data_IF_087004236231
#
_entry.id   IF_087004236231
#
_cell.length_a   1.000
_cell.length_b   1.000
_cell.length_c   1.000
_cell.angle_alpha   90.00
_cell.angle_beta   90.00
_cell.angle_gamma   90.00
#
_symmetry.space_group_name_H-M   'P 1'
#
loop_
_entity.id
_entity.type
_entity.pdbx_description
1 polymer ?
#
# COMPACT_ATOMS: atom_id res chain seq x y z
N UNK A 1 -16.11 6.95 6.30
CA UNK A 1 -15.01 7.73 5.65
C UNK A 1 -15.20 7.53 4.65
N UNK A 2 -14.88 8.46 3.35
CA UNK A 2 -14.73 8.45 2.02
C UNK A 2 -13.57 7.07 1.56
N UNK A 3 -14.24 6.40 0.65
CA UNK A 3 -13.79 5.18 -0.15
C UNK A 3 -12.03 5.66 -0.48
N UNK A 4 -11.11 4.94 -0.13
CA UNK A 4 -9.95 5.54 -0.44
C UNK A 4 -9.62 5.40 -2.05
N UNK A 5 -8.75 6.29 -2.55
CA UNK A 5 -8.62 6.41 -4.01
C UNK A 5 -7.13 6.36 -4.44
N UNK A 6 -6.42 5.87 -5.27
CA UNK A 6 -5.09 5.88 -5.39
C UNK A 6 -4.40 7.42 -5.22
N UNK A 7 -3.47 7.24 -4.62
CA UNK A 7 -2.67 8.79 -4.52
C UNK A 7 -2.12 8.69 -5.83
N UNK A 8 -1.93 10.34 -6.30
CA UNK A 8 -1.13 10.72 -7.44
C UNK A 8 0.15 10.68 -6.88
N UNK A 9 1.48 9.84 -7.54
CA UNK A 9 2.73 9.94 -6.92
C UNK A 9 3.56 10.81 -6.10
N UNK A 10 3.00 12.42 -7.39
CA UNK A 10 3.27 13.59 -6.79
C UNK A 10 3.26 13.87 -5.52
N UNK A 11 1.98 13.35 -4.70
CA UNK A 11 1.43 13.57 -3.28
C UNK A 11 1.86 12.64 -2.32
N UNK A 12 3.17 11.75 -2.62
CA UNK A 12 3.62 10.78 -1.98
C UNK A 12 4.38 12.23 -0.95
N UNK A 13 4.61 12.08 0.49
CA UNK A 13 4.89 12.57 1.34
C UNK A 13 5.96 11.96 2.34
N UNK A 14 7.30 12.85 2.66
CA UNK A 14 8.25 11.92 3.38
C UNK A 14 7.78 12.03 4.85
N UNK A 15 7.92 10.71 5.22
CA UNK A 15 7.36 10.31 6.91
C UNK A 15 6.10 10.10 6.84
N UNK A 16 4.98 10.04 5.87
CA UNK A 16 4.00 9.84 5.73
C UNK A 16 3.92 8.44 5.66
N UNK A 17 2.91 7.61 6.00
CA UNK A 17 2.16 5.75 6.12
C UNK A 17 1.58 6.15 4.59
N UNK A 18 1.47 5.23 4.37
CA UNK A 18 0.49 4.76 3.27
C UNK A 18 0.20 3.31 3.33
N UNK A 19 -0.79 2.60 2.86
CA UNK A 19 -1.40 1.23 2.15
C UNK A 19 -0.74 1.02 0.80
N UNK A 20 0.15 0.41 0.82
CA UNK A 20 1.05 -0.31 -0.88
C UNK A 20 0.43 -1.40 -0.75
N UNK A 21 0.09 -1.49 -1.96
CA UNK A 21 -1.02 -2.45 -2.83
C UNK A 21 -0.43 -2.83 -4.14
N UNK A 22 0.23 -3.77 -4.10
CA UNK A 22 0.57 -4.46 -5.49
C UNK A 22 -0.21 -5.70 -6.03
N UNK A 23 -1.05 -5.01 -7.23
CA UNK A 23 -1.68 -5.72 -8.22
C UNK A 23 -1.18 -6.62 -9.72
N UNK A 24 -1.07 -8.01 -8.72
CA UNK A 24 -0.67 -8.81 -10.28
C UNK A 24 -1.96 -9.01 -11.10
N UNK A 25 -1.33 -9.15 -12.74
CA UNK A 25 -2.70 -9.07 -13.40
C UNK A 25 -1.78 -10.60 -14.03
N UNK A 26 -2.41 -11.54 -13.79
CA UNK A 26 -2.52 -12.89 -13.75
C UNK A 26 -4.26 -13.47 -13.55
N UNK A 27 -4.82 -14.81 -13.91
CA UNK A 27 -5.61 -15.28 -13.75
C UNK A 27 -5.28 -16.47 -12.71
N UNK A 28 -6.70 -16.04 -11.37
CA UNK A 28 -7.17 -15.19 -11.10
C UNK A 28 -5.73 -13.78 -10.80
N UNK A 29 -6.80 -12.78 -10.85
CA UNK A 29 -5.92 -11.42 -10.39
C UNK A 29 -5.60 -11.62 -8.95
N UNK A 30 -4.87 -11.16 -8.11
CA UNK A 30 -4.38 -11.13 -7.04
C UNK A 30 -3.76 -9.94 -6.18
N UNK A 31 -3.69 -9.11 -5.13
CA UNK A 31 -3.24 -8.66 -4.57
C UNK A 31 -2.41 -8.35 -3.48
N UNK A 32 -1.73 -8.15 -3.07
CA UNK A 32 -0.90 -8.14 -1.91
C UNK A 32 -0.70 -6.29 -1.68
N UNK A 33 -0.86 -6.34 0.07
CA UNK A 33 -0.88 -5.42 1.13
C UNK A 33 0.07 -5.58 1.61
N UNK A 34 0.24 -3.97 1.98
CA UNK A 34 1.10 -3.81 2.85
C UNK A 34 1.10 -2.30 3.20
N UNK A 35 1.85 -1.86 4.57
CA UNK A 35 2.47 -0.39 5.11
C UNK A 35 3.44 -0.01 4.68
N UNK A 36 3.73 1.10 3.68
CA UNK A 36 4.91 1.68 3.45
C UNK A 36 4.91 3.39 4.31
N UNK A 37 5.81 3.56 5.24
CA UNK A 37 6.47 4.54 5.39
C UNK A 37 7.48 5.15 4.42
N UNK A 38 7.16 6.22 3.55
CA UNK A 38 7.85 7.21 2.69
C UNK A 38 9.00 7.59 3.88
N UNK A 39 10.26 7.41 2.73
CA UNK A 39 11.61 7.83 3.41
C UNK A 39 11.97 8.67 2.32
N UNK A 40 12.47 8.49 1.29
CA UNK A 40 12.31 9.76 0.54
C UNK A 40 11.39 9.40 -1.74
N UNK A 41 11.48 10.38 -1.96
CA UNK A 41 10.50 10.23 -3.02
C UNK A 41 11.53 11.29 -4.30
N UNK A 42 11.55 10.95 -4.80
CA UNK A 42 12.51 11.83 -6.23
C UNK A 42 11.61 11.45 -7.67
N UNK A 43 11.07 12.57 -8.17
CA UNK A 43 9.71 12.09 -9.53
C UNK A 43 10.22 12.69 -10.71
N UNK A 44 11.29 14.08 -10.24
CA UNK A 44 11.74 14.70 -11.65
C UNK A 44 12.75 13.92 -12.19
N UNK A 45 12.91 13.71 -13.58
CA UNK A 45 13.85 13.10 -14.39
C UNK A 45 15.97 13.60 -13.95
N UNK A 46 16.47 12.86 -14.23
CA UNK A 46 16.74 11.69 -14.85
C UNK A 46 16.71 10.62 -14.43
N UNK A 47 16.40 10.32 -12.99
CA UNK A 47 15.76 9.13 -12.23
C UNK A 47 14.85 9.20 -11.54
N UNK A 48 14.18 8.67 -11.50
CA UNK A 48 12.60 8.82 -10.50
C UNK A 48 12.99 7.48 -9.40
N UNK A 49 13.01 7.77 -8.19
CA UNK A 49 12.96 6.84 -7.56
C UNK A 49 11.52 6.85 -6.22
N UNK A 50 11.21 6.11 -5.62
CA UNK A 50 10.08 5.93 -4.10
C UNK A 50 11.03 5.43 -3.36
N UNK A 51 11.45 5.32 -2.22
CA UNK A 51 12.07 5.14 -0.91
C UNK A 51 11.34 4.93 -0.01
N UNK A 52 10.71 3.70 0.76
CA UNK A 52 10.77 3.31 2.00
C UNK A 52 10.65 2.14 2.64
N UNK A 53 10.13 2.27 3.92
CA UNK A 53 10.56 1.17 4.34
C UNK A 53 8.80 0.36 4.99
N UNK A 54 8.76 -0.57 4.97
CA UNK A 54 7.77 -1.84 4.56
C UNK A 54 7.67 -2.42 5.41
N UNK A 55 5.99 -3.20 6.20
CA UNK A 55 6.12 -3.41 6.89
C UNK A 55 4.32 -4.71 6.39
N UNK A 56 4.50 -5.54 6.60
CA UNK A 56 3.07 -6.61 6.64
C UNK A 56 1.75 -6.28 7.12
N UNK A 57 0.71 -6.27 6.57
CA UNK A 57 -0.46 -5.61 7.84
C UNK A 57 -0.44 -6.51 9.20
N UNK A 58 -0.58 -8.06 9.35
CA UNK A 58 -0.41 -8.42 10.44
C UNK A 58 0.63 -8.10 10.89
N UNK A 59 1.57 -7.71 10.93
CA UNK A 59 2.78 -7.12 12.09
C UNK A 59 2.46 -5.75 12.09
N UNK A 60 1.58 -5.22 11.38
CA UNK A 60 1.71 -3.88 12.04
C UNK A 60 0.71 -3.44 13.18
N UNK A 61 1.25 -2.53 14.17
CA UNK A 61 0.62 -2.06 15.28
C UNK A 61 0.96 -0.68 15.83
N UNK A 62 0.68 -0.02 17.17
CA UNK A 62 0.53 1.24 17.71
C UNK A 62 2.47 1.13 17.86
N UNK A 63 3.15 0.15 17.81
CA UNK A 63 4.22 0.44 18.09
C UNK A 63 4.95 0.25 16.80
N UNK A 64 4.72 0.11 15.86
CA UNK A 64 5.35 0.02 14.46
C UNK A 64 6.21 0.80 14.09
N UNK A 65 5.49 2.33 14.14
CA UNK A 65 6.66 2.82 14.11
C UNK A 65 7.65 3.19 14.40
N UNK A 66 8.34 2.84 15.56
CA UNK A 66 9.45 2.55 16.55
C UNK A 66 10.26 1.47 15.95
N UNK A 67 9.63 0.25 16.39
CA UNK A 67 10.34 -0.84 15.70
C UNK A 67 10.14 -1.89 14.91
N UNK A 68 8.96 -1.31 13.53
CA UNK A 68 8.72 -2.99 13.10
C UNK A 68 8.79 -2.56 11.54
N UNK A 69 9.47 -1.48 11.29
CA UNK A 69 9.82 -0.74 9.58
C UNK A 69 11.25 -1.58 9.38
N UNK A 70 10.98 -3.00 8.98
CA UNK A 70 12.52 -3.38 9.16
C UNK A 70 12.87 -3.81 7.74
N UNK A 71 11.66 -3.96 6.81
CA UNK A 71 12.06 -3.96 5.25
C UNK A 71 12.34 -2.83 4.55
N UNK A 72 13.26 -2.99 3.57
CA UNK A 72 13.36 -1.67 3.01
C UNK A 72 13.00 -1.79 1.47
N UNK A 73 11.59 -1.14 0.77
CA UNK A 73 11.60 -1.09 -0.48
C UNK A 73 11.89 0.19 -1.58
N UNK A 74 12.50 -0.34 -2.19
CA UNK A 74 13.30 0.95 -3.26
C UNK A 74 12.77 0.53 -4.93
N UNK A 75 11.71 1.52 -4.96
CA UNK A 75 11.71 1.49 -6.28
C UNK A 75 11.55 2.10 -7.24
N UNK A 76 12.67 2.09 -8.68
CA UNK A 76 13.54 3.30 -9.12
C UNK A 76 13.53 2.79 -10.52
N UNK A 77 12.80 4.07 -11.60
CA UNK A 77 12.73 3.91 -13.13
C UNK A 77 13.62 3.10 -13.38
N UNK A 78 14.81 2.64 -13.24
CA UNK A 78 15.76 1.74 -13.51
C UNK A 78 15.00 0.10 -13.51
N UNK A 79 13.54 0.31 -12.85
CA UNK A 79 13.30 -1.02 -12.90
C UNK A 79 11.47 -1.08 -13.66
N UNK A 80 11.26 -0.30 -12.81
CA UNK A 80 9.74 0.52 -12.45
C UNK A 80 9.25 1.72 -13.93
N UNK A 81 7.88 1.76 -14.86
CA UNK A 81 7.34 2.38 -15.38
C UNK A 81 6.70 3.40 -14.38
N UNK A 82 6.75 4.88 -14.21
CA UNK A 82 6.33 5.56 -13.12
C UNK A 82 4.95 6.06 -14.35
N UNK A 83 3.98 6.02 -13.78
CA UNK A 83 2.59 6.89 -14.20
C UNK A 83 2.01 7.63 -13.14
N UNK A 84 1.17 8.28 -13.36
CA UNK A 84 0.93 9.32 -12.47
C UNK A 84 0.22 9.22 -11.08
N UNK A 85 -0.50 7.86 -10.99
CA UNK A 85 -1.14 7.48 -9.94
C UNK A 85 -0.50 5.97 -9.01
N UNK A 86 0.10 5.34 -10.39
CA UNK A 86 0.90 4.00 -10.35
C UNK A 86 2.35 3.66 -10.43
N UNK A 87 3.10 2.54 -10.10
CA UNK A 87 4.22 1.74 -10.90
C UNK A 87 3.78 0.91 -11.53
N UNK A 88 4.52 0.89 -12.85
CA UNK A 88 4.16 -0.88 -13.42
C UNK A 88 6.05 -1.41 -13.76
N UNK A 89 5.39 -2.40 -13.26
CA UNK A 89 6.76 -3.92 -13.74
C UNK A 89 6.09 -4.77 -13.99
N UNK A 90 6.30 -5.65 -14.65
CA UNK A 90 6.43 -7.47 -15.55
C UNK A 90 5.18 -7.62 -14.89
N UNK A 91 3.95 -7.30 -15.40
CA UNK A 91 2.48 -7.52 -15.18
C UNK A 91 2.05 -7.14 -13.83
N UNK A 92 2.67 -5.89 -12.91
CA UNK A 92 2.22 -6.12 -11.87
C UNK A 92 2.15 -4.22 -11.82
N UNK A 93 0.75 -4.00 -11.06
CA UNK A 93 0.88 -2.05 -10.43
C UNK A 93 1.35 -2.47 -9.39
N UNK A 94 1.51 -1.14 -8.69
CA UNK A 94 1.79 -0.52 -7.42
C UNK A 94 0.97 0.29 -7.76
N UNK A 95 0.09 0.52 -6.40
CA UNK A 95 -0.58 1.71 -6.11
C UNK A 95 -0.41 2.25 -4.66
N UNK A 96 -0.30 3.28 -4.32
CA UNK A 96 -0.78 4.09 -3.03
C UNK A 96 -1.91 4.35 -2.33
N UNK A 97 -2.49 3.94 -1.18
CA UNK A 97 -3.68 5.19 -0.86
C UNK A 97 -3.59 5.50 0.88
N UNK A 98 -3.87 6.69 0.78
CA UNK A 98 -3.65 7.34 2.45
C UNK A 98 -4.82 6.66 3.34
N UNK A 99 -4.93 6.43 4.15
CA UNK A 99 -5.70 5.71 5.26
C UNK A 99 -5.63 6.31 7.11
N UNK A 100 -6.38 6.83 7.10
CA UNK A 100 -6.70 6.03 8.72
C UNK A 100 -5.96 5.44 9.88
N UNK A 101 -5.13 5.79 10.71
CA UNK A 101 -4.10 4.65 11.45
C UNK A 101 -4.95 4.02 12.39
N UNK A 102 -5.58 4.78 12.98
CA UNK A 102 -7.15 4.52 13.91
C UNK A 102 -7.84 3.61 13.56
N UNK A 103 -8.46 4.27 12.80
CA UNK A 103 -9.89 3.11 11.44
C UNK A 103 -9.12 2.04 11.24
N UNK A 104 -7.59 1.75 10.65
CA UNK A 104 -7.19 0.80 10.34
C UNK A 104 -7.27 -0.28 11.55
N UNK A 105 -6.65 0.12 12.74
CA UNK A 105 -6.22 -0.39 13.82
C UNK A 105 -7.26 -1.17 14.28
N UNK A 106 -8.54 -0.57 14.61
CA UNK A 106 -10.16 -0.57 14.71
C UNK A 106 -10.38 -2.13 13.91
N UNK A 107 -9.79 -1.46 12.54
CA UNK A 107 -10.60 -3.03 12.06
C UNK A 107 -9.84 -3.90 10.81
N UNK A 108 -8.30 -3.60 12.00
CA UNK A 108 -7.38 -5.10 11.51
C UNK A 108 -7.95 -6.23 11.39
N UNK A 109 -8.69 -6.71 12.56
CA UNK A 109 -8.99 -8.05 12.68
C UNK A 109 -9.75 -8.34 11.40
N UNK A 110 -10.87 -7.51 10.82
CA UNK A 110 -11.71 -7.90 9.93
C UNK A 110 -10.94 -7.62 8.45
N UNK A 111 -9.98 -6.71 8.35
CA UNK A 111 -9.20 -6.57 6.85
C UNK A 111 -8.20 -7.63 6.85
N UNK A 112 -7.90 -8.68 8.08
CA UNK A 112 -6.98 -9.43 7.99
C UNK A 112 -7.51 -11.05 7.86
N UNK A 113 -8.92 -11.11 7.52
CA UNK A 113 -9.93 -12.00 7.08
C UNK A 113 -10.01 -11.99 5.34
N UNK A 114 -9.76 -11.12 5.14
CA UNK A 114 -9.74 -10.52 3.26
C UNK A 114 -8.38 -11.14 2.42
N UNK A 115 -7.26 -11.40 3.94
CA UNK A 115 -5.94 -11.73 3.59
C UNK A 115 -5.75 -12.86 3.87
N UNK A 116 -4.79 -14.14 2.95
CA UNK A 116 -4.03 -15.14 3.04
C UNK A 116 -3.17 -15.23 3.69
N UNK A 117 -2.65 -16.42 4.23
CA UNK A 117 -1.18 -16.36 4.98
C UNK A 117 0.21 -15.69 4.27
N UNK A 118 -0.03 -15.89 2.68
CA UNK A 118 1.04 -15.12 1.91
C UNK A 118 0.58 -13.30 1.78
N UNK A 119 -0.51 -12.90 2.65
CA UNK A 119 -0.46 -11.55 2.72
C UNK A 119 -1.27 -11.25 1.40
N UNK A 120 -1.77 -11.93 0.80
CA UNK A 120 -2.71 -12.37 -0.36
C UNK A 120 -4.06 -12.10 -0.15
N UNK A 121 -5.01 -11.32 -1.18
CA UNK A 121 -6.17 -10.70 -1.52
C UNK A 121 -6.72 -10.98 -2.91
N UNK A 122 -8.11 -11.62 -2.73
CA UNK A 122 -8.43 -11.77 -4.09
C UNK A 122 -9.52 -9.95 -4.61
N UNK A 123 -9.56 -9.04 -3.50
CA UNK A 123 -10.33 -7.92 -3.93
C UNK A 123 -9.33 -6.86 -3.31
N UNK A 124 -9.20 -5.78 -4.33
CA UNK A 124 -8.48 -4.52 -3.85
C UNK A 124 -8.96 -3.58 -2.83
N UNK A 125 -7.77 -2.96 -2.07
CA UNK A 125 -8.05 -2.18 -0.94
C UNK A 125 -8.76 -1.49 -0.37
N UNK A 126 -9.61 -0.53 -2.20
CA UNK A 126 -11.04 0.24 -1.88
C UNK A 126 -12.07 -0.59 -1.93
N UNK A 127 -12.17 -1.94 -1.96
CA UNK A 127 -13.24 -2.72 -1.97
C UNK A 127 -13.41 -3.21 -0.34
N UNK A 128 -12.10 -4.10 0.17
CA UNK A 128 -12.33 -4.35 0.97
C UNK A 128 -12.71 -3.26 2.32
N UNK A 129 -12.34 -1.88 1.96
CA UNK A 129 -12.53 -0.60 3.10
C UNK A 129 -14.54 -0.29 2.79
N UNK A 130 -15.09 -0.25 1.69
CA UNK A 130 -16.22 -0.37 1.26
C UNK A 130 -17.24 -1.22 2.10
N UNK A 131 -16.64 -2.95 1.83
CA UNK A 131 -17.43 -3.47 2.44
C UNK A 131 -17.59 -3.44 3.89
N UNK A 132 -15.88 -2.95 4.77
CA UNK A 132 -16.31 -3.08 6.12
C UNK A 132 -17.07 -1.66 6.86
N UNK A 133 -16.96 -0.51 6.04
CA UNK A 133 -17.79 0.26 6.30
C UNK A 133 -19.03 -0.04 5.96
N UNK A 134 -19.94 -0.26 4.94
CA UNK A 134 -20.92 -0.81 4.73
C UNK A 134 -21.44 -1.87 5.83
N UNK A 135 -21.35 -2.92 6.66
CA UNK A 135 -21.09 -3.43 7.58
C UNK A 135 -21.52 -3.16 8.71
N UNK A 136 -21.21 -1.26 8.94
CA UNK A 136 -21.22 -0.91 10.04
C UNK A 136 -22.23 -0.02 10.29
N UNK A 137 -23.46 -0.23 8.98
CA UNK A 137 -24.48 0.35 9.19
C UNK A 137 -25.44 -0.46 9.47
#
# INVERSE_FOLDING_TARGET
>A
MNIPKSLVLQNLNIGKLYISEKKRIQKPTTYSLSIIKIQNVQLEPPKKYIYGKTICLRQYSVFSEIFDFHTTRFLSSSVYEFYENYLFFFNMMYFFYEFDENWFLQNKQIILQYIDIYSQTKKPFPNIFQEIESEKI
#
